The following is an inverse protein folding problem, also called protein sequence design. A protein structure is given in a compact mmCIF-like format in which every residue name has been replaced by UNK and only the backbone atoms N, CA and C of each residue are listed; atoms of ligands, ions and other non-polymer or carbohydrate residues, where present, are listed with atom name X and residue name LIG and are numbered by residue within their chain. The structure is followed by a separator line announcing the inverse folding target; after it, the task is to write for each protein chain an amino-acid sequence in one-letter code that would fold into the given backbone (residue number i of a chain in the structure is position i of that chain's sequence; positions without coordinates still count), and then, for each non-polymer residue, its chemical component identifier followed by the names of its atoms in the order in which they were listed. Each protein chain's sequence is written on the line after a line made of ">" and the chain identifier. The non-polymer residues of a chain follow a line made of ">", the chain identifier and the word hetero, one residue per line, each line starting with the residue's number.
data_IF_617355107255
#
_entry.id   IF_617355107255
#
_cell.length_a   1.000
_cell.length_b   1.000
_cell.length_c   1.000
_cell.angle_alpha   90.00
_cell.angle_beta   90.00
_cell.angle_gamma   90.00
#
_symmetry.space_group_name_H-M   'P 1'
#
loop_
_entity.id
_entity.type
_entity.pdbx_description
1 polymer ?
#
# COMPACT_ATOMS: atom_id res chain seq x y z
N UNK A 1 -17.67 14.88 1.45
CA UNK A 1 -16.31 14.66 2.04
C UNK A 1 -15.90 13.48 0.58
N UNK A 2 -14.72 13.53 0.05
CA UNK A 2 -14.36 12.43 -1.14
C UNK A 2 -13.36 11.84 -0.84
N UNK A 3 -13.00 10.67 -0.27
CA UNK A 3 -11.96 9.91 -0.20
C UNK A 3 -11.64 8.60 -1.12
N UNK A 4 -9.72 9.48 -1.53
CA UNK A 4 -9.49 7.85 -2.98
C UNK A 4 -8.89 7.19 -1.48
N UNK A 5 -8.59 5.56 -1.97
CA UNK A 5 -8.46 4.77 -0.63
C UNK A 5 -7.40 3.86 -2.42
N UNK A 6 -6.35 3.92 -2.19
CA UNK A 6 -5.25 2.75 -2.83
C UNK A 6 -4.88 1.53 -2.26
N UNK A 7 -4.82 0.53 -3.30
CA UNK A 7 -4.93 -0.68 -3.18
C UNK A 7 -3.39 -0.94 -4.27
N UNK A 8 -2.20 -2.10 -3.87
CA UNK A 8 -1.39 -1.82 -4.56
C UNK A 8 -2.06 -3.00 -6.24
N UNK A 9 -2.53 -4.03 -5.51
CA UNK A 9 -3.32 -5.39 -6.31
C UNK A 9 -4.69 -5.23 -6.04
N UNK A 10 -5.10 -6.32 -7.38
CA UNK A 10 -6.67 -6.16 -7.14
C UNK A 10 -7.11 -7.52 -5.73
N UNK A 11 -6.22 -8.45 -5.54
CA UNK A 11 -5.97 -9.29 -4.46
C UNK A 11 -6.21 -8.44 -3.22
N UNK A 12 -6.01 -7.63 -2.88
CA UNK A 12 -5.62 -6.65 -1.57
C UNK A 12 -7.27 -5.98 -2.09
N UNK A 13 -7.34 -5.48 -2.64
CA UNK A 13 -8.75 -4.64 -3.19
C UNK A 13 -10.63 -5.73 -3.15
N UNK A 14 -9.57 -6.86 -3.25
CA UNK A 14 -10.82 -7.60 -3.47
C UNK A 14 -12.10 -7.80 -2.23
N UNK A 15 -11.67 -8.21 -1.06
CA UNK A 15 -11.81 -8.15 0.23
C UNK A 15 -12.89 -6.90 0.20
N UNK A 16 -12.51 -5.90 0.05
CA UNK A 16 -13.56 -4.50 0.57
C UNK A 16 -14.37 -4.49 -0.84
N UNK A 17 -14.43 -5.45 -1.82
CA UNK A 17 -15.45 -4.98 -3.12
C UNK A 17 -16.37 -6.45 -3.01
N UNK A 18 -15.64 -7.30 -1.72
CA UNK A 18 -17.05 -8.05 -0.63
C UNK A 18 -17.61 -7.90 0.08
N UNK A 19 -17.51 -6.63 0.94
CA UNK A 19 -17.78 -6.53 1.94
C UNK A 19 -19.12 -5.29 1.45
N UNK A 20 -19.34 -4.80 0.44
CA UNK A 20 -20.21 -3.46 -0.02
C UNK A 20 -20.17 -3.72 -1.55
N UNK A 21 -21.41 -3.07 -1.82
CA UNK A 21 -22.02 -2.85 -2.98
C UNK A 21 -21.09 -1.52 -3.37
N UNK A 22 -19.75 -1.75 -4.28
CA UNK A 22 -18.93 -0.85 -5.40
C UNK A 22 -19.63 -0.83 -6.89
N UNK A 23 -19.56 0.40 -7.38
CA UNK A 23 -20.34 0.59 -8.89
C UNK A 23 -18.44 0.77 -9.69
N UNK A 24 -18.51 -0.41 -10.53
CA UNK A 24 -17.11 0.30 -11.46
C UNK A 24 -16.82 1.45 -12.19
N UNK A 25 -15.90 2.23 -12.48
CA UNK A 25 -16.01 3.19 -12.50
C UNK A 25 -14.71 2.98 -13.98
N UNK A 26 -14.87 3.57 -15.11
CA UNK A 26 -13.92 3.58 -16.24
C UNK A 26 -13.18 4.89 -15.89
N UNK A 27 -11.92 4.75 -15.96
CA UNK A 27 -11.13 5.60 -15.71
C UNK A 27 -9.98 5.17 -16.35
N UNK A 28 -9.02 6.00 -17.71
CA UNK A 28 -8.37 5.56 -18.36
C UNK A 28 -7.26 5.06 -17.99
N UNK A 29 -7.02 3.66 -17.76
CA UNK A 29 -6.45 2.75 -18.00
C UNK A 29 -6.10 2.24 -15.83
N UNK A 30 -7.10 2.83 -15.95
CA UNK A 30 -7.17 2.53 -14.06
C UNK A 30 -8.25 1.66 -13.71
N UNK A 31 -8.00 0.95 -12.59
CA UNK A 31 -9.39 -0.14 -11.92
C UNK A 31 -9.88 0.61 -10.64
N UNK A 32 -10.55 1.47 -11.15
CA UNK A 32 -11.24 2.06 -9.93
C UNK A 32 -13.00 1.76 -9.63
N UNK A 33 -13.68 1.75 -8.38
CA UNK A 33 -14.53 1.16 -8.30
C UNK A 33 -15.06 2.38 -6.64
N UNK A 34 -16.35 3.31 -6.78
CA UNK A 34 -17.19 4.11 -5.97
C UNK A 34 -18.05 3.21 -5.53
N UNK A 35 -17.91 3.57 -3.78
CA UNK A 35 -19.44 3.70 -2.88
C UNK A 35 -19.16 4.73 -2.00
N UNK A 36 -20.45 4.61 -1.43
CA UNK A 36 -20.39 5.76 -0.07
C UNK A 36 -20.56 4.65 1.23
N UNK A 37 -19.57 5.72 2.08
CA UNK A 37 -19.50 4.48 3.45
C UNK A 37 -19.74 6.08 4.07
N UNK A 38 -20.29 5.88 5.07
CA UNK A 38 -20.91 6.77 6.48
C UNK A 38 -21.37 8.16 6.11
N UNK A 39 -22.04 8.24 4.48
CA UNK A 39 -22.16 9.55 3.86
C UNK A 39 -20.99 10.12 3.16
N UNK A 40 -19.70 9.72 3.28
CA UNK A 40 -18.36 9.91 2.40
C UNK A 40 -18.06 8.96 1.08
N UNK A 41 -18.08 9.73 0.08
CA UNK A 41 -18.04 9.03 -1.10
C UNK A 41 -16.08 8.50 -1.13
N UNK A 42 -16.71 7.09 -1.45
CA UNK A 42 -15.12 6.51 -1.60
C UNK A 42 -14.90 5.88 -2.86
N UNK A 43 -13.75 6.38 -3.46
CA UNK A 43 -13.17 5.91 -4.56
C UNK A 43 -11.74 4.55 -4.43
N UNK A 44 -12.20 3.59 -4.37
CA UNK A 44 -11.11 2.62 -4.53
C UNK A 44 -10.39 2.52 -5.55
N UNK A 45 -8.81 2.85 -5.54
CA UNK A 45 -8.05 2.53 -6.69
C UNK A 45 -6.82 1.19 -6.44
N UNK A 46 -7.24 0.38 -7.63
CA UNK A 46 -5.98 -0.41 -7.95
C UNK A 46 -4.78 0.34 -8.49
N UNK A 47 -3.85 0.61 -7.82
CA UNK A 47 -2.25 1.16 -8.38
C UNK A 47 -1.65 1.16 -9.60
N UNK A 48 -1.33 -0.77 -8.88
CA UNK A 48 -0.30 -1.82 -9.73
C UNK A 48 0.60 -1.29 -8.43
N UNK A 49 1.14 -2.56 -8.99
CA UNK A 49 3.15 -2.74 -8.04
C UNK A 49 3.75 -1.73 -8.35
N UNK A 50 4.17 -1.12 -6.98
CA UNK A 50 5.76 -0.41 -7.30
C UNK A 50 5.69 0.94 -7.08
N UNK A 51 6.71 2.19 -6.89
CA UNK A 51 6.15 3.12 -7.38
C UNK A 51 5.89 4.05 -7.96
N UNK A 52 6.49 3.50 -9.33
CA UNK A 52 5.69 4.08 -10.87
C UNK A 52 4.45 4.32 -10.95
N UNK A 53 3.92 2.94 -10.94
CA UNK A 53 2.44 2.80 -11.28
C UNK A 53 1.74 3.45 -10.15
N UNK A 54 2.21 3.65 -8.73
CA UNK A 54 1.54 4.16 -7.48
C UNK A 54 1.39 5.69 -8.12
N UNK A 55 2.63 6.38 -8.83
CA UNK A 55 2.64 7.55 -8.45
C UNK A 55 1.80 8.07 -9.92
N UNK A 56 2.10 7.33 -10.94
CA UNK A 56 1.29 7.51 -11.71
C UNK A 56 -0.47 7.29 -11.72
N UNK A 57 -0.50 6.50 -11.17
CA UNK A 57 -1.98 5.80 -10.74
C UNK A 57 -2.58 7.00 -9.86
N UNK A 58 -2.04 7.55 -9.03
CA UNK A 58 -2.58 8.29 -7.92
C UNK A 58 -2.86 9.67 -8.87
N UNK A 59 -1.59 10.15 -9.45
CA UNK A 59 -1.92 11.60 -9.85
C UNK A 59 -3.25 11.69 -11.18
N UNK A 60 -3.80 10.07 -11.70
CA UNK A 60 -5.09 10.52 -12.51
C UNK A 60 -5.79 10.18 -11.78
N UNK A 61 -6.60 9.44 -10.60
CA UNK A 61 -7.19 9.43 -9.80
C UNK A 61 -7.34 10.89 -9.01
N UNK A 62 -6.42 11.96 -8.93
CA UNK A 62 -6.50 13.31 -8.44
C UNK A 62 -7.17 14.12 -9.31
N UNK A 63 -6.45 14.02 -10.13
CA UNK A 63 -6.99 14.45 -11.78
C UNK A 63 -8.79 14.37 -12.04
N UNK A 64 -9.55 13.13 -11.85
CA UNK A 64 -10.33 12.53 -11.94
C UNK A 64 -11.92 13.65 -11.45
N UNK A 65 -11.23 13.64 -9.74
CA UNK A 65 -12.02 14.36 -8.67
C UNK A 65 -11.16 14.75 -7.67
N UNK A 66 -10.71 16.16 -7.59
CA UNK A 66 -10.03 16.38 -6.01
C UNK A 66 -11.10 15.39 -4.92
N UNK A 67 -9.96 14.61 -4.07
CA UNK A 67 -10.11 14.32 -2.99
C UNK A 67 -10.12 15.29 -1.51
N UNK A 68 -11.05 14.96 -0.86
CA UNK A 68 -10.69 15.75 0.40
C UNK A 68 -9.29 15.04 1.02
N UNK A 69 -9.25 13.80 0.82
CA UNK A 69 -8.20 12.75 1.81
C UNK A 69 -8.09 11.56 0.92
N UNK A 70 -6.55 11.14 0.98
CA UNK A 70 -5.98 9.88 0.11
C UNK A 70 -5.57 8.76 1.11
N UNK A 71 -5.89 7.71 1.64
CA UNK A 71 -5.57 6.69 2.09
C UNK A 71 -4.50 5.74 1.10
N UNK A 72 -3.27 5.56 1.19
CA UNK A 72 -2.26 4.53 0.87
C UNK A 72 -3.06 3.50 1.80
N UNK A 73 -3.53 2.54 1.24
CA UNK A 73 -3.65 1.29 1.71
C UNK A 73 -3.64 -0.55 1.16
N UNK A 74 -3.54 -0.95 2.08
CA UNK A 74 -2.84 -2.41 1.35
C UNK A 74 -1.80 -3.39 2.26
N UNK A 75 -1.15 -4.21 2.01
CA UNK A 75 0.04 -4.88 3.06
C UNK A 75 1.34 -4.14 2.55
N UNK A 76 1.85 -4.70 3.95
CA UNK A 76 3.42 -4.19 4.38
C UNK A 76 4.05 -5.85 5.00
N UNK A 77 5.65 -5.78 4.58
CA UNK A 77 6.40 -7.09 5.06
C UNK A 77 6.47 -6.23 7.06
N UNK A 78 6.57 -6.85 8.00
CA UNK A 78 6.91 -6.32 9.57
C UNK A 78 8.77 -6.31 9.07
N UNK A 79 9.43 -5.28 9.79
CA UNK A 79 10.57 -5.20 9.83
C UNK A 79 11.33 -5.53 10.91
N UNK A 80 10.21 -5.83 12.20
CA UNK A 80 10.27 -5.67 13.59
C UNK A 80 9.69 -6.86 14.18
N UNK A 81 10.46 -7.51 15.35
CA UNK A 81 9.46 -8.68 15.62
C UNK A 81 8.29 -9.07 16.42
N UNK A 82 7.32 -7.73 17.06
CA UNK A 82 6.97 -7.29 17.77
C UNK A 82 5.26 -7.72 16.57
N UNK A 83 5.79 -7.06 15.77
CA UNK A 83 4.17 -7.06 14.29
C UNK A 83 4.37 -8.15 13.98
N UNK A 84 2.93 -8.56 13.94
CA UNK A 84 2.37 -10.10 13.49
C UNK A 84 1.66 -9.62 12.42
N UNK A 85 1.40 -10.72 11.44
CA UNK A 85 0.30 -10.71 10.29
C UNK A 85 -0.95 -10.48 10.76
N UNK A 86 -1.87 -9.72 10.27
CA UNK A 86 -3.05 -9.01 10.56
C UNK A 86 -3.01 -7.70 11.43
N UNK A 87 -1.58 -7.02 12.11
CA UNK A 87 -1.36 -6.27 12.55
C UNK A 87 -1.79 -5.20 11.49
N UNK A 88 -2.54 -3.77 11.97
CA UNK A 88 -2.56 -2.56 11.03
C UNK A 88 -1.88 -1.62 11.46
N UNK A 89 -1.10 -1.28 11.03
CA UNK A 89 -0.23 0.19 10.86
C UNK A 89 -0.29 1.10 10.02
N UNK A 90 -0.16 2.60 11.47
CA UNK A 90 -0.91 3.52 10.41
C UNK A 90 0.60 4.27 11.11
N UNK A 91 1.62 4.76 9.77
CA UNK A 91 2.60 5.26 10.05
C UNK A 91 2.83 7.36 10.28
N UNK A 92 3.76 7.50 11.03
CA UNK A 92 3.65 9.12 11.04
C UNK A 92 4.81 9.71 9.88
N UNK A 93 5.70 8.53 9.19
CA UNK A 93 6.34 9.14 8.26
C UNK A 93 6.74 8.19 7.27
N UNK A 94 6.80 8.52 5.83
CA UNK A 94 7.16 7.23 4.77
C UNK A 94 8.65 7.75 4.13
N UNK A 95 9.31 6.54 3.99
CA UNK A 95 10.85 7.41 3.91
C UNK A 95 11.03 6.43 2.56
N UNK A 96 12.03 6.72 1.81
CA UNK A 96 12.74 5.69 0.73
C UNK A 96 13.57 4.80 1.46
N UNK A 97 14.03 3.54 0.54
CA UNK A 97 14.80 2.80 1.17
C UNK A 97 16.33 3.44 1.25
N UNK A 98 16.82 4.63 0.92
CA UNK A 98 18.14 5.40 0.50
C UNK A 98 17.82 6.63 1.91
N UNK A 99 16.71 6.32 2.19
CA UNK A 99 16.56 7.78 3.32
C UNK A 99 16.74 9.13 3.10
N UNK A 100 16.94 9.01 1.30
CA UNK A 100 17.00 10.42 0.39
C UNK A 100 15.95 11.46 0.42
N UNK A 101 15.07 10.72 0.66
CA UNK A 101 13.32 11.03 0.59
C UNK A 101 12.56 10.44 1.66
N UNK A 102 11.54 11.85 1.92
CA UNK A 102 10.75 11.05 3.03
C UNK A 102 9.29 12.27 3.04
N UNK A 103 8.17 11.77 3.59
CA UNK A 103 6.83 12.49 3.30
C UNK A 103 6.13 12.26 4.51
N UNK A 104 5.32 12.73 5.07
CA UNK A 104 4.61 12.65 6.68
C UNK A 104 3.57 12.57 6.28
N UNK A 105 2.79 11.33 6.83
CA UNK A 105 1.07 11.42 7.24
C UNK A 105 0.53 12.76 7.52
N UNK A 106 -0.96 12.91 7.04
CA UNK A 106 -1.37 14.40 8.11
C UNK A 106 -2.00 13.72 9.39
N UNK A 107 -1.39 14.06 10.50
CA UNK A 107 -2.00 14.33 11.64
C UNK A 107 -2.84 13.89 12.22
N UNK A 108 -4.02 14.46 11.23
CA UNK A 108 -5.43 14.25 11.89
C UNK A 108 -6.16 13.10 11.11
N UNK A 109 -5.39 12.20 9.62
CA UNK A 109 -6.21 11.00 8.94
C UNK A 109 -5.21 9.63 10.11
N UNK A 110 -4.13 10.33 10.57
CA UNK A 110 -3.64 9.50 11.71
C UNK A 110 -4.20 9.28 12.78
N UNK A 111 -4.26 9.97 13.50
CA UNK A 111 -5.03 10.07 14.92
C UNK A 111 -6.85 8.92 14.64
N UNK A 112 -7.32 9.48 12.96
CA UNK A 112 -8.28 8.59 13.13
C UNK A 112 -7.67 7.06 12.76
N UNK A 113 -6.75 6.92 12.09
CA UNK A 113 -6.54 5.35 12.02
C UNK A 113 -6.33 4.88 13.13
N UNK A 114 -5.59 5.41 14.04
CA UNK A 114 -5.62 5.15 15.74
C UNK A 114 -6.93 4.70 16.23
N UNK A 115 -7.59 5.81 16.34
CA UNK A 115 -9.19 5.63 16.61
C UNK A 115 -9.73 4.62 16.04
N UNK A 116 -9.88 4.22 14.85
CA UNK A 116 -10.42 3.05 14.35
C UNK A 116 -9.70 1.87 14.28
N UNK A 117 -8.38 1.86 15.25
CA UNK A 117 -7.43 0.39 16.06
C UNK A 117 -6.33 0.48 15.34
N UNK A 118 -5.80 1.00 14.26
CA UNK A 118 -4.34 1.06 13.90
C UNK A 118 -3.24 1.00 15.07
N UNK A 119 -2.23 0.00 14.82
CA UNK A 119 -1.02 0.78 15.88
C UNK A 119 -0.61 2.08 14.82
N UNK A 120 -0.09 2.85 15.67
CA UNK A 120 0.47 3.83 15.40
C UNK A 120 2.35 3.62 15.41
N UNK A 121 2.85 3.44 14.14
CA UNK A 121 4.08 3.57 14.38
C UNK A 121 4.85 4.79 13.35
N UNK A 122 6.43 4.87 14.17
CA UNK A 122 6.77 6.68 13.74
C UNK A 122 7.37 6.16 12.01
N UNK A 123 7.76 5.22 11.01
CA UNK A 123 7.98 5.18 9.87
C UNK A 123 7.75 3.97 9.56
N UNK A 124 7.64 4.15 7.99
CA UNK A 124 7.15 3.26 6.58
C UNK A 124 8.36 2.93 6.19
N UNK A 125 9.16 2.10 5.43
CA UNK A 125 10.13 2.39 4.41
C UNK A 125 9.34 1.74 3.28
N UNK A 126 9.34 2.62 2.11
CA UNK A 126 9.01 2.08 0.64
C UNK A 126 9.97 1.64 0.10
N UNK A 127 10.09 0.28 -0.05
CA UNK A 127 11.31 -0.08 -1.22
C UNK A 127 11.49 -0.73 -2.62
N UNK A 128 12.03 -0.29 -3.35
CA UNK A 128 12.41 -0.31 -4.33
C UNK A 128 12.13 -1.80 -4.78
N UNK A 129 12.17 -3.23 -4.33
CA UNK A 129 12.15 -4.34 -4.35
C UNK A 129 11.55 -4.93 -3.19
N UNK A 130 10.77 -6.05 -3.39
CA UNK A 130 10.04 -6.91 -2.23
C UNK A 130 11.52 -7.34 -1.12
N UNK A 131 11.50 -7.30 0.12
CA UNK A 131 11.89 -7.48 1.31
C UNK A 131 11.84 -8.84 1.46
N UNK A 132 12.40 -9.94 0.95
CA UNK A 132 11.69 -11.18 0.58
C UNK A 132 12.68 -11.85 1.72
N UNK A 133 14.04 -11.66 2.58
CA UNK A 133 15.07 -12.31 3.16
C UNK A 133 14.72 -11.52 4.77
N UNK A 134 15.03 -12.63 5.63
CA UNK A 134 15.27 -11.94 7.16
C UNK A 134 16.42 -11.07 7.34
N UNK A 135 17.42 -11.05 6.30
CA UNK A 135 18.47 -10.11 6.30
C UNK A 135 18.09 -8.87 5.68
N UNK A 136 17.56 -8.72 4.62
CA UNK A 136 16.92 -7.72 4.16
C UNK A 136 15.93 -6.76 4.90
N UNK A 137 15.12 -7.57 5.30
CA UNK A 137 14.33 -7.13 6.79
C UNK A 137 15.15 -6.50 7.73
N UNK A 138 15.92 -7.61 8.25
CA UNK A 138 16.50 -6.55 9.34
C UNK A 138 17.33 -5.16 8.68
N UNK A 139 17.72 -5.50 8.18
CA UNK A 139 18.86 -4.30 7.24
C UNK A 139 17.96 -3.08 7.01
N UNK A 140 16.64 -2.81 6.84
CA UNK A 140 15.47 -2.29 6.60
C UNK A 140 14.93 -1.79 7.98
N UNK A 141 14.58 -2.89 9.12
CA UNK A 141 14.09 -2.66 10.35
C UNK A 141 15.54 -1.77 11.40
N UNK A 142 16.25 -1.46 10.93
CA UNK A 142 17.12 -0.68 11.54
C UNK A 142 16.92 1.06 11.72
N UNK A 143 15.97 1.49 10.75
CA UNK A 143 15.31 2.39 11.03
C UNK A 143 13.47 2.83 10.36
N UNK A 144 13.10 0.96 10.20
CA UNK A 144 11.49 1.58 10.29
C UNK A 144 10.91 0.25 10.47
N UNK A 145 9.42 0.56 10.80
CA UNK A 145 8.63 -0.40 11.76
C UNK A 145 8.09 -1.68 10.63
N UNK A 146 8.13 -1.13 9.21
CA UNK A 146 7.76 -1.96 8.33
C UNK A 146 7.81 -1.62 6.75
N UNK A 147 7.73 -2.46 5.81
CA UNK A 147 8.29 -1.77 4.54
C UNK A 147 6.97 -2.45 3.06
N UNK A 148 7.12 -1.19 2.50
CA UNK A 148 6.17 -1.39 1.37
C UNK A 148 6.82 -0.81 0.02
N UNK A 149 6.07 -0.83 -0.96
CA UNK A 149 6.78 -0.26 -2.33
C UNK A 149 5.69 0.90 -2.66
N UNK A 150 4.81 1.34 -2.07
CA UNK A 150 3.88 2.46 -2.70
C UNK A 150 3.53 3.86 -2.02
N UNK A 151 4.10 3.53 -0.77
CA UNK A 151 3.27 4.64 0.06
C UNK A 151 3.70 6.00 0.01
N UNK A 152 5.60 5.58 0.20
CA UNK A 152 6.11 7.23 -0.04
C UNK A 152 5.64 7.97 -1.74
N UNK A 153 5.43 7.18 -2.61
CA UNK A 153 4.83 7.75 -4.00
C UNK A 153 3.62 8.35 -3.73
N UNK A 154 2.28 7.71 -3.10
CA UNK A 154 1.29 8.05 -3.32
C UNK A 154 1.04 9.22 -2.33
N UNK A 155 1.67 9.08 -1.12
CA UNK A 155 1.92 10.53 -0.01
C UNK A 155 2.69 11.61 -0.85
N UNK A 156 3.59 11.77 -1.71
CA UNK A 156 4.30 12.58 -1.95
C UNK A 156 3.26 12.87 -3.06
N UNK A 157 2.58 12.49 -3.78
CA UNK A 157 1.99 13.00 -4.96
C UNK A 157 0.84 13.59 -4.99
N UNK A 158 -0.03 13.05 -3.53
CA UNK A 158 -0.97 13.43 -2.43
C UNK A 158 -0.64 15.40 -2.12
N UNK A 159 0.67 14.96 -1.40
CA UNK A 159 1.18 16.49 -0.89
C UNK A 159 1.31 17.31 -1.64
N UNK A 160 2.09 17.00 -2.95
CA UNK A 160 1.92 18.25 -4.21
C UNK A 160 0.89 18.52 -4.78
N UNK A 161 -0.28 17.59 -4.86
CA UNK A 161 -1.39 18.38 -4.98
C UNK A 161 -1.92 18.95 -3.58
N UNK A 162 -1.85 19.24 -2.73
CA UNK A 162 -2.23 19.51 -1.12
C UNK A 162 -3.30 19.22 -0.36
N UNK A 163 -3.09 17.59 -0.53
CA UNK A 163 -4.21 16.82 -0.06
C UNK A 163 -3.56 16.23 1.25
N UNK A 164 -4.68 15.71 2.00
CA UNK A 164 -4.25 15.41 3.51
C UNK A 164 -4.16 13.70 2.59
N UNK A 165 -3.11 12.92 3.12
CA UNK A 165 -3.07 11.56 3.06
C UNK A 165 -1.94 11.03 4.76
N UNK A 166 -2.74 9.84 4.41
CA UNK A 166 -1.88 8.94 5.56
C UNK A 166 -1.48 7.59 4.93
N UNK A 167 -0.89 6.52 5.19
CA UNK A 167 -0.43 5.05 5.00
C UNK A 167 -0.66 4.44 5.77
N UNK A 168 -1.67 3.35 5.64
CA UNK A 168 -2.30 2.33 6.67
C UNK A 168 -2.14 0.92 5.94
N UNK A 169 -1.25 0.34 6.86
CA UNK A 169 -0.82 -0.89 6.13
C UNK A 169 -1.55 -2.25 6.98
N UNK A 170 -1.48 -3.38 6.31
CA UNK A 170 -1.86 -4.11 7.21
C UNK A 170 -0.39 -5.51 7.18
N UNK A 171 -0.06 -6.08 8.07
CA UNK A 171 0.97 -6.84 7.81
C UNK A 171 0.81 -8.39 7.51
N UNK A 172 1.50 -8.85 6.75
CA UNK A 172 1.28 -9.72 5.51
C UNK A 172 2.11 -11.21 5.77
N UNK A 173 3.44 -10.26 6.46
CA UNK A 173 4.73 -11.53 6.78
C UNK A 173 5.69 -10.50 7.68
N UNK A 174 6.24 -11.16 8.81
CA UNK A 174 7.01 -11.08 9.83
C UNK A 174 8.18 -11.00 9.69
N UNK A 175 9.11 -10.28 10.22
CA UNK A 175 10.72 -10.14 10.23
C UNK A 175 11.34 -11.44 10.09
N UNK A 176 10.84 -12.28 10.65
CA UNK A 176 11.38 -13.66 11.09
C UNK A 176 11.39 -14.91 10.07
N UNK A 177 10.65 -13.78 9.19
CA UNK A 177 10.07 -15.38 7.55
C UNK A 177 10.55 -15.14 6.72
N UNK A 178 11.18 -15.85 5.65
CA UNK A 178 11.28 -15.43 4.37
C UNK A 178 10.22 -15.38 3.66
N UNK A 179 10.19 -15.01 2.46
CA UNK A 179 9.33 -14.88 1.47
C UNK A 179 9.08 -16.32 0.53
N UNK A 180 8.49 -17.52 0.15
CA UNK A 180 8.67 -19.07 -0.03
C UNK A 180 9.08 -18.79 -1.84
N UNK A 181 8.45 -17.28 -2.41
CA UNK A 181 8.87 -17.28 -3.92
C UNK A 181 9.26 -15.63 -4.32
N UNK A 182 9.94 -14.98 -4.96
CA UNK A 182 9.73 -14.06 -5.74
C UNK A 182 8.62 -13.51 -6.76
N UNK A 183 7.97 -12.77 -5.60
CA UNK A 183 6.83 -12.09 -6.50
C UNK A 183 7.02 -10.96 -7.49
N UNK A 184 8.17 -10.65 -7.18
CA UNK A 184 8.75 -9.78 -8.58
C UNK A 184 8.53 -10.54 -9.60
N UNK A 185 8.50 -11.60 -10.25
CA UNK A 185 8.85 -12.52 -11.54
C UNK A 185 7.49 -12.85 -11.51
N UNK A 186 6.76 -12.56 -10.68
CA UNK A 186 5.22 -13.02 -10.84
C UNK A 186 4.31 -11.57 -11.62
N UNK A 187 4.84 -10.28 -11.75
CA UNK A 187 4.57 -9.09 -11.97
C UNK A 187 3.89 -8.92 -13.30
N UNK A 188 3.34 -8.44 -13.84
CA UNK A 188 3.37 -8.37 -15.42
C UNK A 188 3.83 -6.74 -15.45
N UNK A 189 4.22 -6.49 -16.83
CA UNK A 189 4.42 -4.74 -16.68
C UNK A 189 4.09 -3.69 -16.29
N UNK A 190 2.68 -3.96 -15.66
CA UNK A 190 1.52 -2.90 -15.69
C UNK A 190 1.22 -3.45 -13.49
N UNK A 191 2.60 -4.00 -12.94
CA UNK A 191 2.77 -4.49 -11.69
C UNK A 191 1.71 -5.54 -11.01
N UNK A 192 0.68 -6.08 -12.34
CA UNK A 192 -0.59 -6.96 -11.93
C UNK A 192 -0.21 -8.60 -11.92
N UNK A 193 -0.10 -9.12 -10.56
CA UNK A 193 0.10 -10.80 -10.45
C UNK A 193 -0.30 -11.79 -11.52
N UNK A 194 0.54 -12.07 -11.79
CA UNK A 194 -0.11 -13.71 -12.84
C UNK A 194 0.21 -14.66 -12.18
N UNK A 195 -1.05 -14.84 -12.08
CA UNK A 195 -1.33 -16.03 -11.12
C UNK A 195 -1.08 -17.57 -11.58
N UNK A 196 -0.83 -17.82 -12.62
CA UNK A 196 -0.37 -18.82 -13.55
C UNK A 196 0.85 -18.88 -13.32
N UNK A 197 1.97 -18.46 -12.88
CA UNK A 197 2.92 -18.53 -12.55
C UNK A 197 2.91 -19.32 -10.90
N UNK A 198 2.28 -18.86 -10.00
CA UNK A 198 2.10 -19.71 -8.79
C UNK A 198 2.27 -21.15 -8.78
N UNK A 199 1.48 -21.42 -9.96
CA UNK A 199 0.97 -23.13 -10.28
C UNK A 199 2.54 -23.48 -10.82
N UNK A 200 3.53 -22.94 -11.37
CA UNK A 200 4.24 -23.78 -11.97
C UNK A 200 5.44 -23.69 -10.60
N UNK A 201 5.67 -22.77 -9.46
CA UNK A 201 6.86 -22.64 -9.14
C UNK A 201 6.94 -23.70 -7.67
N UNK A 202 6.09 -24.80 -7.89
CA UNK A 202 6.21 -26.00 -7.36
C UNK A 202 6.89 -27.45 -7.96
N UNK A 203 7.38 -27.10 -9.03
CA UNK A 203 7.84 -27.91 -10.13
C UNK A 203 9.45 -27.40 -10.67
N UNK A 204 9.81 -26.07 -9.85
CA UNK A 204 10.69 -25.88 -10.02
C UNK A 204 12.27 -25.98 -9.05
N UNK A 205 11.04 -26.20 -8.12
CA UNK A 205 12.25 -26.81 -6.29
C UNK A 205 13.18 -27.77 -6.52
N UNK A 206 14.38 -27.60 -6.36
CA UNK A 206 15.74 -29.09 -6.95
C UNK A 206 15.33 -30.33 -5.59
#
# INVERSE_FOLDING_TARGET
>A
MTVVVTFAVRSELAPWLRLRVFRQVRAEGLECHETTIAGAEVLAVATGMGAANAAQAIRHALNIRPPDAVVASGLAGALKPEYRVGDVLAARCIRSERGDQQVSSSDALLRLAVECGAKAVDSLVSANAIARTVEDKARLGGFAEAVDMESLAILTEARRAGIAAVAVRSIADTAQCDLPCDFSKMLDERGRVRLWQLALEPLRAP
#
